data_IF_146268388382
#
_entry.id   IF_146268388382
#
_cell.length_a   1.000
_cell.length_b   1.000
_cell.length_c   1.000
_cell.angle_alpha   90.00
_cell.angle_beta   90.00
_cell.angle_gamma   90.00
#
_symmetry.space_group_name_H-M   'P 1'
#
loop_
_entity.id
_entity.type
_entity.pdbx_description
1 polymer ?
#
# COMPACT_ATOMS: atom_id res chain seq x y z
N UNK A 1 32.60 5.00 -33.72
CA UNK A 1 30.73 4.91 -33.69
C UNK A 1 30.88 5.72 -35.32
N UNK A 2 30.46 5.53 -35.78
CA UNK A 2 29.50 6.56 -36.86
C UNK A 2 28.40 7.17 -36.80
N UNK A 3 28.36 8.73 -36.53
CA UNK A 3 27.23 9.12 -36.02
C UNK A 3 26.26 8.48 -35.97
N UNK A 4 25.87 7.75 -37.28
CA UNK A 4 24.46 7.51 -37.21
C UNK A 4 24.38 6.32 -36.00
N UNK A 5 25.09 5.42 -35.62
CA UNK A 5 25.05 4.67 -35.08
C UNK A 5 25.20 4.97 -33.09
N UNK A 6 25.43 6.05 -33.02
CA UNK A 6 25.60 6.96 -32.00
C UNK A 6 23.61 7.29 -31.83
N UNK A 7 23.40 7.63 -32.45
CA UNK A 7 21.74 7.56 -32.69
C UNK A 7 20.88 7.01 -32.33
N UNK A 8 21.05 5.75 -33.10
CA UNK A 8 20.41 4.86 -33.22
C UNK A 8 20.39 4.24 -30.87
N UNK A 9 21.99 3.75 -30.94
CA UNK A 9 21.78 3.46 -29.73
C UNK A 9 21.18 4.13 -28.44
N UNK A 10 21.00 5.60 -28.46
CA UNK A 10 20.15 6.59 -28.18
C UNK A 10 19.06 6.49 -27.91
N UNK A 11 18.61 6.07 -29.35
CA UNK A 11 17.10 5.61 -29.72
C UNK A 11 16.39 4.30 -28.88
N UNK A 12 17.32 3.24 -28.90
CA UNK A 12 17.52 1.85 -28.21
C UNK A 12 17.05 2.27 -26.58
N UNK A 13 18.07 2.96 -25.75
CA UNK A 13 18.04 3.18 -24.58
C UNK A 13 17.04 3.86 -24.17
N UNK A 14 16.66 5.09 -24.78
CA UNK A 14 15.62 5.73 -24.60
C UNK A 14 14.29 5.02 -24.69
N UNK A 15 13.40 3.95 -25.82
CA UNK A 15 12.82 3.06 -25.84
C UNK A 15 12.61 2.05 -24.71
N UNK A 16 13.91 1.32 -23.96
CA UNK A 16 14.41 0.41 -23.27
C UNK A 16 13.27 1.26 -21.77
N UNK A 17 14.28 2.51 -21.46
CA UNK A 17 13.85 3.77 -20.37
C UNK A 17 12.25 3.40 -20.43
N UNK A 18 11.87 3.72 -21.42
CA UNK A 18 10.15 3.91 -21.00
C UNK A 18 9.48 2.90 -21.17
N UNK A 19 9.86 1.86 -21.42
CA UNK A 19 9.50 0.60 -21.23
C UNK A 19 9.81 0.31 -19.59
N UNK A 20 10.69 0.47 -19.24
CA UNK A 20 11.20 0.51 -17.54
C UNK A 20 10.00 1.69 -16.96
N UNK A 21 9.85 2.75 -16.97
CA UNK A 21 9.05 3.31 -16.45
C UNK A 21 7.43 2.81 -16.76
N UNK A 22 7.06 2.51 -18.18
CA UNK A 22 5.31 2.18 -18.47
C UNK A 22 5.14 0.70 -17.21
N UNK A 23 6.45 -0.18 -17.48
CA UNK A 23 6.09 -1.04 -16.49
C UNK A 23 6.23 -0.61 -14.40
N UNK A 24 7.01 0.24 -14.26
CA UNK A 24 7.26 0.52 -12.85
C UNK A 24 5.77 1.79 -12.82
N UNK A 25 4.93 1.83 -13.38
CA UNK A 25 3.46 2.64 -13.42
C UNK A 25 2.82 2.00 -13.56
N UNK A 26 2.68 1.37 -14.18
CA UNK A 26 1.57 -0.44 -14.86
C UNK A 26 1.52 -1.38 -13.40
N UNK A 27 2.69 -1.84 -12.63
CA UNK A 27 2.76 -3.02 -11.87
C UNK A 27 1.54 -2.98 -10.89
N UNK A 28 1.10 -3.64 -10.93
CA UNK A 28 0.30 -4.51 -9.93
C UNK A 28 0.50 -4.85 -8.57
N UNK A 29 -0.25 -4.37 -7.41
CA UNK A 29 0.48 -5.19 -5.86
C UNK A 29 -0.99 -5.32 -5.40
N UNK A 30 -0.70 -6.47 -4.93
CA UNK A 30 -1.73 -7.21 -3.47
C UNK A 30 -1.43 -5.96 -2.53
N UNK A 31 -2.77 -5.47 -1.72
CA UNK A 31 -2.36 -5.42 -0.35
C UNK A 31 -3.27 -5.67 0.57
N UNK A 32 -2.36 -6.43 1.45
CA UNK A 32 -3.32 -6.73 2.99
C UNK A 32 -3.25 -5.95 3.68
N UNK A 33 -4.38 -5.17 4.04
CA UNK A 33 -4.61 -4.71 5.25
C UNK A 33 -5.26 -5.56 6.22
N UNK A 34 -4.39 -5.35 7.13
CA UNK A 34 -4.66 -5.97 8.56
C UNK A 34 -5.49 -5.35 9.87
N UNK A 35 -6.51 -5.79 10.32
CA UNK A 35 -6.93 -4.92 11.51
C UNK A 35 -6.72 -5.77 12.51
N UNK A 36 -5.60 -6.35 12.93
CA UNK A 36 -5.27 -6.95 14.27
C UNK A 36 -4.66 -6.27 15.21
N UNK A 37 -4.61 -6.68 16.00
CA UNK A 37 -3.65 -6.55 17.37
C UNK A 37 -2.12 -6.63 16.76
N UNK A 38 -1.33 -5.72 17.22
CA UNK A 38 -0.15 -5.75 17.02
C UNK A 38 0.83 -5.21 17.96
N UNK A 39 1.80 -6.27 18.59
CA UNK A 39 3.16 -5.79 18.89
C UNK A 39 4.02 -5.02 18.01
N UNK A 40 4.14 -3.55 18.88
CA UNK A 40 5.59 -3.33 18.16
C UNK A 40 6.68 -2.54 18.80
N UNK A 41 7.69 -2.87 18.64
CA UNK A 41 8.22 -2.04 19.90
C UNK A 41 8.12 -2.53 21.45
N UNK A 42 7.71 -3.49 21.89
CA UNK A 42 7.03 -3.97 23.29
C UNK A 42 5.73 -3.55 23.56
N UNK A 43 5.01 -2.74 23.24
CA UNK A 43 3.98 -2.04 23.13
C UNK A 43 2.58 -2.98 22.29
N UNK A 44 1.78 -3.36 23.29
CA UNK A 44 0.44 -3.70 22.11
C UNK A 44 -0.21 -2.70 21.46
N UNK A 45 -0.73 -2.66 20.38
CA UNK A 45 -1.47 -1.89 19.46
C UNK A 45 -2.93 -2.44 19.58
N UNK A 46 -3.70 -2.14 19.88
CA UNK A 46 -5.07 -2.69 19.75
C UNK A 46 -6.12 -2.82 18.15
N UNK A 47 -6.49 -3.55 17.91
CA UNK A 47 -7.07 -3.56 16.35
C UNK A 47 -8.25 -2.25 17.30
N UNK A 48 -8.19 -1.66 15.38
CA UNK A 48 -9.53 -0.78 15.60
C UNK A 48 -11.48 -1.39 15.52
N UNK A 49 -11.56 -1.35 16.16
CA UNK A 49 -13.17 -1.52 16.27
C UNK A 49 -13.79 -1.10 15.45
N UNK A 50 -13.83 0.00 14.46
CA UNK A 50 -14.53 0.06 13.20
C UNK A 50 -13.38 1.44 12.63
N UNK A 51 -13.09 0.59 11.36
CA UNK A 51 -12.42 1.58 10.20
C UNK A 51 -12.49 1.37 8.65
N UNK A 52 -12.70 2.29 7.76
CA UNK A 52 -12.97 2.41 6.66
C UNK A 52 -12.13 2.79 6.23
N UNK A 53 -11.34 2.45 5.28
CA UNK A 53 -9.98 2.10 4.32
C UNK A 53 -10.22 2.55 2.82
N UNK A 54 -9.38 3.42 2.19
CA UNK A 54 -9.78 3.76 0.69
C UNK A 54 -8.32 3.91 0.18
N UNK A 55 -7.76 2.93 -1.00
CA UNK A 55 -6.30 2.76 -1.25
C UNK A 55 -6.81 3.63 -3.15
N UNK A 56 -5.67 4.83 -3.41
CA UNK A 56 -6.18 5.35 -4.47
C UNK A 56 -7.56 6.22 -4.80
N UNK A 57 -8.39 6.54 -3.43
CA UNK A 57 -9.56 6.57 -4.20
C UNK A 57 -10.55 5.81 -4.61
N UNK A 58 -10.20 4.29 -4.32
CA UNK A 58 -11.18 3.82 -4.97
C UNK A 58 -12.18 3.15 -3.98
N UNK A 59 -12.86 1.61 -4.23
CA UNK A 59 -14.22 1.60 -3.17
C UNK A 59 -13.38 1.67 -1.62
N UNK A 60 -14.32 2.31 -0.93
CA UNK A 60 -14.18 2.04 0.29
C UNK A 60 -14.07 0.70 1.20
N UNK A 61 -13.47 -0.12 1.74
CA UNK A 61 -13.67 -1.38 2.79
C UNK A 61 -13.56 -0.44 4.04
N UNK A 62 -14.94 -1.50 4.70
CA UNK A 62 -14.88 -1.22 5.81
C UNK A 62 -14.33 -2.49 6.59
N UNK A 63 -13.49 -2.40 7.83
CA UNK A 63 -13.41 -3.44 8.50
C UNK A 63 -13.61 -3.19 9.97
N UNK A 64 -14.06 -4.49 10.73
CA UNK A 64 -14.33 -4.61 11.75
C UNK A 64 -13.07 -5.32 12.51
N UNK A 65 -13.06 -5.12 14.11
CA UNK A 65 -12.12 -5.45 14.45
C UNK A 65 -11.52 -7.18 14.55
N UNK A 66 -10.21 -7.51 14.36
CA UNK A 66 -10.08 -8.57 13.92
C UNK A 66 -10.25 -8.76 12.14
N UNK A 67 -10.48 -7.94 11.30
CA UNK A 67 -10.58 -8.53 10.44
C UNK A 67 -9.60 -8.03 9.11
N UNK A 68 -9.17 -8.75 8.13
CA UNK A 68 -8.57 -8.92 7.43
C UNK A 68 -9.22 -9.21 5.62
N UNK A 69 -8.81 -8.16 5.33
CA UNK A 69 -8.91 -8.20 3.33
C UNK A 69 -7.60 -7.76 2.33
N UNK A 70 -7.84 -7.84 1.05
CA UNK A 70 -6.83 -7.78 0.20
C UNK A 70 -7.47 -6.44 -0.84
N UNK A 71 -6.63 -5.44 -1.61
CA UNK A 71 -7.11 -4.73 -2.28
C UNK A 71 -6.04 -4.59 -3.38
N UNK A 72 -6.00 -4.50 -4.06
CA UNK A 72 -5.57 -4.47 -5.33
C UNK A 72 -5.02 -2.85 -5.64
N UNK A 73 -3.39 -2.70 -6.30
CA UNK A 73 -3.50 -1.07 -6.42
C UNK A 73 -2.31 -1.35 -7.33
N UNK A 74 -1.93 -0.23 -8.16
CA UNK A 74 -0.93 -0.35 -8.93
C UNK A 74 0.46 1.10 -8.83
N UNK A 75 1.58 0.73 -9.65
CA UNK A 75 2.37 1.75 -10.02
C UNK A 75 3.55 1.76 -8.40
N UNK A 76 4.24 2.72 -8.21
CA UNK A 76 5.54 3.09 -7.13
C UNK A 76 5.27 3.67 -5.40
N UNK A 77 3.67 4.03 -5.53
CA UNK A 77 3.26 4.20 -4.15
C UNK A 77 1.54 4.28 -4.36
N UNK A 78 0.81 3.87 -3.39
CA UNK A 78 -0.38 4.46 -3.14
C UNK A 78 -1.09 4.86 -2.06
N UNK A 79 -1.98 5.69 -2.01
CA UNK A 79 -2.46 6.94 -1.03
C UNK A 79 -3.57 5.88 -0.20
N UNK A 80 -3.21 5.53 0.99
CA UNK A 80 -4.16 5.00 1.85
C UNK A 80 -5.15 6.13 2.98
N UNK A 81 -6.26 6.18 2.60
CA UNK A 81 -6.57 6.90 3.64
C UNK A 81 -7.58 5.93 4.58
N UNK A 82 -7.13 6.18 6.01
CA UNK A 82 -8.08 5.86 7.02
C UNK A 82 -8.77 6.90 7.82
N UNK A 83 -10.18 6.07 7.74
CA UNK A 83 -11.75 6.71 8.34
C UNK A 83 -11.95 6.12 9.64
N UNK A 84 -11.32 6.17 10.75
CA UNK A 84 -11.63 5.63 12.16
C UNK A 84 -13.16 5.74 12.44
N UNK A 85 -14.42 4.94 12.43
CA UNK A 85 -15.97 5.40 12.90
C UNK A 85 -15.87 5.38 14.35
N UNK A 86 -17.16 5.72 15.15
CA UNK A 86 -17.45 5.63 15.86
C UNK A 86 -18.70 4.44 15.96
N UNK A 87 -18.83 4.19 17.59
CA UNK A 87 -20.26 3.43 17.10
C UNK A 87 -21.63 3.25 16.72
N UNK A 88 -21.83 4.58 16.22
CA UNK A 88 -22.80 4.58 15.70
C UNK A 88 -22.68 5.43 13.85
N UNK A 89 -21.04 4.95 13.69
CA UNK A 89 -20.65 4.89 11.95
C UNK A 89 -20.26 6.39 11.46
N UNK A 90 -19.78 7.65 12.30
CA UNK A 90 -19.84 8.81 12.47
C UNK A 90 -18.19 8.86 12.34
N UNK A 91 -17.15 9.23 11.25
CA UNK A 91 -15.75 9.41 11.37
C UNK A 91 -15.38 10.23 12.44
N UNK A 92 -14.69 9.76 13.20
CA UNK A 92 -13.98 10.01 14.38
C UNK A 92 -12.30 11.02 14.38
N UNK A 93 -12.01 10.52 13.28
CA UNK A 93 -10.65 10.31 12.74
C UNK A 93 -10.67 9.73 11.31
N UNK A 94 -9.85 10.81 10.54
CA UNK A 94 -9.11 10.86 9.13
C UNK A 94 -7.86 11.23 9.21
N UNK A 95 -6.99 9.75 8.73
CA UNK A 95 -5.89 9.77 8.44
C UNK A 95 -5.10 9.63 6.80
N UNK A 96 -4.40 9.90 6.21
CA UNK A 96 -4.15 9.99 5.29
C UNK A 96 -2.28 9.38 5.45
N UNK A 97 -2.03 8.32 4.52
CA UNK A 97 -0.73 7.75 4.28
C UNK A 97 -0.22 7.29 3.01
N UNK A 98 1.02 7.77 2.56
CA UNK A 98 1.43 6.93 1.56
C UNK A 98 2.23 6.07 2.03
N UNK A 99 2.22 5.08 0.83
CA UNK A 99 2.87 3.66 1.21
C UNK A 99 3.85 3.32 -0.11
N UNK A 100 4.97 3.37 -0.37
CA UNK A 100 5.72 2.80 -1.33
C UNK A 100 5.53 1.27 -1.74
N UNK A 101 5.57 0.72 -2.54
CA UNK A 101 5.79 -0.66 -2.87
C UNK A 101 7.14 -0.66 -3.56
N UNK A 102 7.72 -2.12 -2.53
CA UNK A 102 9.13 -2.61 -3.38
C UNK A 102 8.57 -3.14 -4.53
N UNK A 103 9.94 -4.41 -4.89
CA UNK A 103 9.62 -5.11 -6.47
C UNK A 103 8.69 -6.23 -6.16
N UNK A 104 7.85 -6.74 -4.47
CA UNK A 104 7.37 -7.65 -4.00
C UNK A 104 6.18 -7.54 -4.17
N UNK A 105 5.07 -8.73 -5.00
CA UNK A 105 3.87 -8.02 -5.70
C UNK A 105 2.89 -7.88 -4.13
N UNK A 106 3.36 -8.13 -3.35
CA UNK A 106 2.57 -8.47 -2.02
C UNK A 106 3.05 -7.86 -0.77
N UNK A 107 2.26 -6.85 -0.27
CA UNK A 107 2.57 -6.05 0.77
C UNK A 107 1.44 -6.45 2.20
N UNK A 108 1.52 -6.71 3.16
CA UNK A 108 1.06 -6.17 4.39
C UNK A 108 0.82 -5.27 5.19
N UNK A 109 -0.30 -4.92 5.17
CA UNK A 109 -0.52 -3.07 6.24
C UNK A 109 -1.13 -3.34 8.10
N UNK A 110 -0.67 -3.60 8.88
CA UNK A 110 -1.13 -3.05 9.96
C UNK A 110 -1.89 -1.74 10.09
N UNK A 111 -3.37 -1.78 10.19
CA UNK A 111 -4.43 -0.94 10.17
C UNK A 111 -3.83 0.32 11.39
N UNK A 112 -4.12 -0.75 12.86
CA UNK A 112 -3.88 0.15 13.53
C UNK A 112 -2.70 0.58 13.97
N UNK A 113 -1.77 0.11 13.67
CA UNK A 113 -0.36 1.08 13.30
C UNK A 113 0.12 1.74 12.58
N UNK A 114 -0.69 2.13 11.40
CA UNK A 114 -0.86 2.95 10.37
C UNK A 114 -1.68 4.33 11.11
N UNK A 115 -2.53 3.62 11.67
CA UNK A 115 -3.65 5.08 12.27
C UNK A 115 -3.24 5.89 13.11
N UNK A 116 -1.72 5.36 13.95
CA UNK A 116 -1.30 5.79 14.89
C UNK A 116 0.01 6.80 14.26
N UNK A 117 0.40 6.57 13.24
CA UNK A 117 1.42 7.10 12.26
C UNK A 117 2.77 6.19 12.76
N UNK A 118 2.95 5.38 13.53
CA UNK A 118 3.97 4.46 14.10
C UNK A 118 4.90 3.60 12.67
N UNK A 119 6.07 3.39 12.95
CA UNK A 119 6.75 2.61 12.22
C UNK A 119 6.76 0.99 12.62
N UNK A 120 6.84 0.23 11.67
CA UNK A 120 6.10 -0.86 11.67
C UNK A 120 5.10 -1.61 11.43
N UNK A 121 4.80 -0.98 10.61
CA UNK A 121 3.10 -1.15 9.91
C UNK A 121 3.23 -2.38 8.78
N UNK A 122 4.15 -2.17 8.42
CA UNK A 122 4.53 -3.27 6.93
C UNK A 122 4.78 -4.73 7.88
N UNK A 123 4.11 -6.01 7.63
CA UNK A 123 4.40 -6.79 8.05
C UNK A 123 4.58 -7.85 6.87
N UNK A 124 5.07 -9.17 7.40
CA UNK A 124 5.26 -10.03 6.42
C UNK A 124 4.21 -10.81 5.79
N UNK A 125 4.45 -10.43 4.32
CA UNK A 125 3.15 -11.35 3.41
C UNK A 125 2.52 -12.57 4.52
N UNK A 126 1.41 -13.29 4.09
CA UNK A 126 0.70 -14.08 4.51
C UNK A 126 1.24 -14.92 3.66
N UNK A 127 1.69 -16.30 4.47
CA UNK A 127 2.46 -17.45 3.79
C UNK A 127 1.09 -18.30 3.34
N UNK A 128 1.10 -18.39 2.26
CA UNK A 128 -0.20 -19.11 1.29
C UNK A 128 0.81 -20.88 1.40
N UNK A 129 -0.26 -21.54 2.50
CA UNK A 129 0.33 -23.18 2.67
C UNK A 129 -0.06 -23.53 1.60
#
# INVERSE_FOLDING_TARGET
MTRRNGIRTVLVLLLVGLGVVLFALGKEHQVFLDNKALAVGGAEVPALESVRVTVDGGEPLEFAADDRDVVQTRGLRAQVKLEILDGNGNVTKTVERSVSFSFEDRVMLSLPVLAQGGEGYRLPPPVVE
#
